data_IF_337197421848
#
_entry.id   IF_337197421848
#
_cell.length_a   1.000
_cell.length_b   1.000
_cell.length_c   1.000
_cell.angle_alpha   90.00
_cell.angle_beta   90.00
_cell.angle_gamma   90.00
#
_symmetry.space_group_name_H-M   'P 1'
#
loop_
_entity.id
_entity.type
_entity.pdbx_description
1 polymer ?
#
# COMPACT_ATOMS: atom_id res chain seq x y z
N UNK A 1 -32.83 -6.87 8.86
CA UNK A 1 -31.76 -6.62 9.42
C UNK A 1 -31.04 -7.29 9.44
N UNK A 2 -30.22 -7.48 7.86
CA UNK A 2 -28.93 -8.59 7.63
C UNK A 2 -27.33 -7.82 8.31
N UNK A 3 -27.79 -8.58 9.77
CA UNK A 3 -26.43 -8.30 10.35
C UNK A 3 -25.62 -9.03 9.28
N UNK A 4 -24.36 -7.72 9.20
CA UNK A 4 -23.31 -7.89 7.87
C UNK A 4 -22.32 -8.59 8.68
N UNK A 5 -22.19 -10.24 8.60
CA UNK A 5 -21.77 -11.26 8.91
C UNK A 5 -19.83 -11.08 8.11
N UNK A 6 -19.60 -9.72 7.66
CA UNK A 6 -18.04 -10.00 7.01
C UNK A 6 -18.03 -8.97 8.27
N UNK A 7 -15.98 -9.66 8.85
CA UNK A 7 -15.22 -8.73 9.65
C UNK A 7 -15.14 -7.62 8.57
N UNK A 8 -14.78 -6.69 9.06
CA UNK A 8 -14.69 -5.08 8.55
C UNK A 8 -13.40 -5.74 7.82
N UNK A 9 -13.18 -5.53 6.38
CA UNK A 9 -11.73 -5.42 5.95
C UNK A 9 -11.17 -4.35 7.08
N UNK A 10 -11.33 -3.35 7.14
CA UNK A 10 -10.42 -2.45 7.70
C UNK A 10 -10.17 -2.83 9.25
N UNK A 11 -10.48 -3.93 9.36
CA UNK A 11 -10.10 -4.08 11.15
C UNK A 11 -8.75 -5.34 10.91
N UNK A 12 -8.56 -6.07 9.91
CA UNK A 12 -7.38 -6.66 9.74
C UNK A 12 -5.94 -6.41 9.61
N UNK A 13 -4.90 -6.48 10.58
CA UNK A 13 -3.72 -6.20 11.57
C UNK A 13 -2.72 -5.38 10.18
N UNK A 14 -2.81 -5.37 8.99
CA UNK A 14 -1.79 -5.18 7.97
C UNK A 14 -2.74 -4.10 7.10
N UNK A 15 -4.10 -3.85 7.71
CA UNK A 15 -4.34 -2.35 6.78
C UNK A 15 -3.64 -1.08 7.24
N UNK A 16 -3.24 -0.42 8.31
CA UNK A 16 -2.58 0.51 8.75
C UNK A 16 -1.21 0.50 8.28
N UNK A 17 -0.68 -0.84 7.54
CA UNK A 17 0.67 -0.99 6.74
C UNK A 17 0.61 -0.63 5.56
N UNK A 18 -0.67 -1.36 4.81
CA UNK A 18 -1.51 -1.04 4.05
C UNK A 18 -1.08 0.48 3.17
N UNK A 19 -2.12 1.04 4.29
CA UNK A 19 -2.50 2.62 4.05
C UNK A 19 -1.42 3.54 4.37
N UNK A 20 0.10 3.56 5.20
CA UNK A 20 0.87 4.12 5.17
C UNK A 20 1.72 3.73 3.51
N UNK A 21 1.61 2.77 3.10
CA UNK A 21 2.24 2.36 2.15
C UNK A 21 1.33 2.89 0.71
N UNK A 22 0.53 2.94 0.84
CA UNK A 22 -0.56 3.43 -0.13
C UNK A 22 -0.43 5.16 -0.12
N UNK A 23 -0.35 5.74 0.82
CA UNK A 23 0.15 6.80 0.88
C UNK A 23 1.11 7.66 0.21
N UNK A 24 2.30 7.05 0.70
CA UNK A 24 3.80 6.74 0.15
C UNK A 24 3.82 7.03 -1.46
N UNK A 25 3.22 5.45 -1.87
CA UNK A 25 3.28 5.82 -3.36
C UNK A 25 2.23 6.59 -4.17
N UNK A 26 1.43 7.32 -3.81
CA UNK A 26 0.53 8.32 -4.56
C UNK A 26 1.79 9.82 -4.06
N UNK A 27 2.55 10.06 -3.07
CA UNK A 27 3.07 10.83 -2.67
C UNK A 27 4.02 11.41 -2.84
N UNK A 28 4.96 10.10 -2.61
CA UNK A 28 6.68 9.93 -3.20
C UNK A 28 6.85 9.93 -4.80
N UNK A 29 7.07 11.19 -4.93
CA UNK A 29 7.56 11.63 -6.88
C UNK A 29 8.59 10.65 -7.40
N UNK A 30 9.23 9.98 -6.53
CA UNK A 30 9.94 8.32 -7.03
C UNK A 30 8.60 7.21 -7.52
N UNK A 31 8.12 7.43 -6.77
CA UNK A 31 7.15 5.89 -6.77
C UNK A 31 5.83 6.35 -7.49
N UNK A 32 5.24 7.84 -8.06
CA UNK A 32 4.37 8.02 -8.49
C UNK A 32 4.98 8.53 -9.96
N UNK A 33 6.18 8.43 -10.25
CA UNK A 33 7.01 8.61 -11.54
C UNK A 33 6.35 8.25 -12.67
N UNK A 34 5.50 8.92 -13.31
CA UNK A 34 5.01 8.37 -14.91
C UNK A 34 5.98 8.70 -16.13
N UNK A 35 6.00 7.97 -17.15
CA UNK A 35 6.18 8.29 -18.24
C UNK A 35 5.02 9.31 -18.94
N UNK A 36 5.64 9.66 -20.00
CA UNK A 36 4.89 10.66 -21.16
C UNK A 36 3.66 9.98 -21.72
N UNK A 37 3.38 8.59 -21.60
CA UNK A 37 1.94 7.81 -21.89
C UNK A 37 0.96 7.71 -20.78
N UNK A 38 1.70 7.62 -19.57
CA UNK A 38 1.20 7.81 -18.41
C UNK A 38 1.43 6.44 -17.39
N UNK A 39 2.58 5.72 -17.89
CA UNK A 39 2.87 4.43 -17.12
C UNK A 39 3.86 4.85 -16.43
N UNK A 40 3.57 4.13 -15.32
CA UNK A 40 4.47 3.92 -14.13
C UNK A 40 5.80 3.79 -14.33
N UNK A 41 6.97 4.67 -13.74
CA UNK A 41 8.16 3.86 -14.55
C UNK A 41 8.73 2.72 -13.52
N UNK A 42 8.43 2.47 -12.60
CA UNK A 42 8.62 1.70 -11.71
C UNK A 42 10.41 1.59 -10.95
N UNK A 43 10.00 2.97 -10.93
CA UNK A 43 11.84 3.60 -9.93
C UNK A 43 12.04 2.81 -8.43
N UNK A 44 13.22 2.30 -8.24
CA UNK A 44 13.71 2.37 -7.06
C UNK A 44 13.90 3.30 -5.84
N UNK A 45 12.43 2.91 -4.86
CA UNK A 45 12.51 3.89 -3.68
C UNK A 45 12.70 2.48 -2.54
N UNK A 46 13.69 3.11 -1.73
CA UNK A 46 14.15 2.22 -1.10
C UNK A 46 13.11 2.70 0.44
N UNK A 47 12.12 3.87 0.67
CA UNK A 47 10.76 3.51 1.61
C UNK A 47 10.07 3.04 0.94
N UNK A 48 9.56 2.95 0.16
CA UNK A 48 8.45 2.45 -0.71
C UNK A 48 8.53 0.51 -0.54
N UNK A 49 10.40 0.32 -0.65
CA UNK A 49 10.44 -1.14 -0.19
C UNK A 49 10.33 -1.71 1.03
N UNK A 50 10.96 -0.73 1.50
CA UNK A 50 10.71 -0.76 3.30
C UNK A 50 9.30 -0.97 3.61
N UNK A 51 8.55 -0.38 3.42
CA UNK A 51 6.62 0.21 3.49
C UNK A 51 6.47 -1.22 2.86
N UNK A 52 6.64 -1.43 1.63
CA UNK A 52 6.09 -3.03 1.28
C UNK A 52 6.50 -4.00 2.09
N UNK A 53 7.26 -4.38 2.31
CA UNK A 53 8.22 -5.29 3.60
C UNK A 53 7.52 -5.61 4.77
N UNK A 54 7.24 -4.37 5.34
CA UNK A 54 6.32 -3.82 6.34
C UNK A 54 4.84 -4.28 6.68
N UNK A 55 4.07 -4.23 5.00
CA UNK A 55 2.72 -4.74 4.95
C UNK A 55 3.22 -6.02 4.34
N UNK A 56 4.05 -6.68 3.49
CA UNK A 56 4.03 -7.86 3.69
C UNK A 56 4.11 -8.80 4.83
N UNK A 57 4.96 -8.31 5.65
CA UNK A 57 5.02 -8.95 7.19
C UNK A 57 3.36 -9.03 8.04
N UNK A 58 3.27 -8.13 8.15
CA UNK A 58 1.89 -7.58 8.68
C UNK A 58 0.67 -8.35 7.96
N UNK A 59 0.51 -8.86 6.91
CA UNK A 59 -0.13 -9.57 5.94
C UNK A 59 -0.28 -11.24 6.30
N UNK A 60 0.83 -11.56 6.81
CA UNK A 60 1.50 -12.88 7.49
C UNK A 60 1.36 -13.28 8.70
N UNK A 61 1.06 -11.95 9.44
CA UNK A 61 1.19 -12.48 10.86
C UNK A 61 -0.43 -12.26 10.86
#
# INVERSE_FOLDING_TARGET
MTDNVYPSFFDAPWVDAFVHLADHCITCATCSAMDEEGTNLGLLCAEGERLNEEFRQARRA
#
